data_IF_204172487586
#
_entry.id   IF_204172487586
#
_cell.length_a   1.000
_cell.length_b   1.000
_cell.length_c   1.000
_cell.angle_alpha   90.00
_cell.angle_beta   90.00
_cell.angle_gamma   90.00
#
_symmetry.space_group_name_H-M   'P 1'
#
loop_
_entity.id
_entity.type
_entity.pdbx_description
1 polymer ?
#
# COMPACT_ATOMS: atom_id res chain seq x y z
N UNK A 1 59.15 29.25 41.12
CA UNK A 1 58.92 28.69 39.80
C UNK A 1 57.75 28.23 39.29
N UNK A 2 57.75 29.04 38.69
CA UNK A 2 56.18 29.34 37.99
C UNK A 2 55.46 28.15 36.73
N UNK A 3 54.77 27.61 36.51
CA UNK A 3 54.53 26.94 35.65
C UNK A 3 52.83 27.49 34.84
N UNK A 4 53.36 27.65 33.80
CA UNK A 4 52.09 28.49 32.88
C UNK A 4 51.67 27.51 32.50
N UNK A 5 50.43 26.77 32.86
CA UNK A 5 49.40 26.04 32.28
C UNK A 5 48.65 26.88 30.81
N UNK A 6 48.77 27.02 29.62
CA UNK A 6 47.98 27.38 28.44
C UNK A 6 46.71 26.41 28.40
N UNK A 7 45.63 27.44 28.20
CA UNK A 7 44.45 26.82 27.86
C UNK A 7 44.74 25.74 26.61
N UNK A 8 44.53 24.75 26.32
CA UNK A 8 44.14 23.92 24.75
C UNK A 8 43.01 24.43 24.31
N UNK A 9 43.32 24.89 23.12
CA UNK A 9 42.07 25.64 22.32
C UNK A 9 41.53 24.67 21.27
N UNK A 10 40.42 23.86 22.37
CA UNK A 10 39.54 22.96 21.56
C UNK A 10 38.46 23.84 20.59
N UNK A 11 38.68 24.32 20.04
CA UNK A 11 37.45 24.22 19.00
C UNK A 11 36.99 23.23 18.72
N UNK A 12 35.82 22.57 19.46
CA UNK A 12 35.10 21.66 18.98
C UNK A 12 34.02 22.12 18.26
N UNK A 13 34.29 22.83 16.82
CA UNK A 13 33.44 22.94 15.75
C UNK A 13 32.37 21.74 15.43
N UNK A 14 31.21 21.88 16.07
CA UNK A 14 29.74 21.34 15.16
C UNK A 14 30.29 20.93 13.57
N UNK A 15 31.05 20.51 13.04
CA UNK A 15 30.71 19.46 11.98
C UNK A 15 29.63 18.50 12.16
N UNK A 16 28.02 19.24 12.37
CA UNK A 16 26.95 18.36 11.97
C UNK A 16 26.89 18.16 10.65
N UNK A 17 27.19 16.95 10.12
CA UNK A 17 27.27 16.46 8.78
C UNK A 17 25.85 16.47 8.10
N UNK A 18 25.92 17.28 7.18
CA UNK A 18 24.33 17.35 6.61
C UNK A 18 24.33 16.67 5.72
N UNK A 19 23.22 15.85 5.47
CA UNK A 19 23.21 14.75 4.94
C UNK A 19 23.47 14.83 3.15
N UNK A 20 24.14 14.09 2.51
CA UNK A 20 24.55 14.44 1.12
C UNK A 20 22.89 14.23 0.62
N UNK A 21 23.39 14.85 -0.87
CA UNK A 21 22.36 14.73 -1.71
C UNK A 21 21.50 13.60 -2.15
N UNK A 22 22.35 12.39 -2.43
CA UNK A 22 21.55 11.20 -2.74
C UNK A 22 20.96 10.83 -0.93
N UNK A 23 21.31 10.55 0.46
CA UNK A 23 20.22 10.45 1.51
C UNK A 23 19.79 11.41 1.38
N UNK A 24 19.62 12.91 1.23
CA UNK A 24 18.45 13.51 1.35
C UNK A 24 17.12 13.26 0.53
N UNK A 25 17.81 12.36 -1.11
CA UNK A 25 17.02 11.89 -2.13
C UNK A 25 16.13 10.82 -1.37
N UNK A 26 16.90 9.96 -1.03
CA UNK A 26 16.20 8.15 -0.09
C UNK A 26 15.42 8.89 1.08
N UNK A 27 15.77 10.01 1.98
CA UNK A 27 15.22 9.99 3.16
C UNK A 27 14.05 11.13 2.86
N UNK A 28 13.86 12.08 1.70
CA UNK A 28 12.62 12.16 1.34
C UNK A 28 11.64 11.25 0.74
N UNK A 29 11.96 10.48 0.07
CA UNK A 29 11.16 9.11 -0.06
C UNK A 29 10.60 8.52 0.53
N UNK A 30 11.15 8.09 1.37
CA UNK A 30 11.44 7.59 2.80
C UNK A 30 10.12 8.16 3.98
N UNK A 31 9.77 9.68 3.73
CA UNK A 31 9.22 10.11 4.46
C UNK A 31 7.88 10.83 3.56
N UNK A 32 7.54 10.23 2.05
CA UNK A 32 6.17 10.38 1.53
C UNK A 32 5.69 9.70 2.04
N UNK A 33 4.51 10.90 2.50
CA UNK A 33 3.02 9.71 2.44
C UNK A 33 2.01 10.65 1.81
N UNK A 34 1.87 9.73 0.55
CA UNK A 34 1.21 10.27 -0.36
C UNK A 34 -0.25 9.97 -0.07
N UNK A 35 -0.95 9.20 0.80
CA UNK A 35 -2.18 8.70 0.91
C UNK A 35 -2.81 9.18 2.79
N UNK A 36 -1.83 10.30 3.03
CA UNK A 36 -1.90 10.85 4.47
C UNK A 36 -2.97 11.53 4.27
N UNK A 37 -4.21 11.25 5.11
CA UNK A 37 -5.87 11.39 5.70
C UNK A 37 -6.37 11.22 4.82
N UNK A 38 -5.82 10.22 3.66
CA UNK A 38 -6.93 9.94 3.15
C UNK A 38 -7.36 8.25 3.42
N UNK A 39 -8.48 7.66 2.37
CA UNK A 39 -9.38 7.00 2.62
C UNK A 39 -8.97 6.06 1.57
N UNK A 40 -8.62 4.46 1.72
CA UNK A 40 -8.66 3.49 0.39
C UNK A 40 -9.67 2.72 0.27
N UNK A 41 -9.90 2.30 -0.74
CA UNK A 41 -10.67 1.04 -1.10
C UNK A 41 -9.78 -0.31 -1.31
N UNK A 42 -9.54 -1.43 -1.34
CA UNK A 42 -9.24 -2.90 -1.44
C UNK A 42 -9.92 -4.04 -1.54
N UNK A 43 -10.23 -4.41 -2.80
CA UNK A 43 -11.08 -5.48 -3.01
C UNK A 43 -10.48 -6.46 -3.75
N UNK A 44 -10.65 -7.35 -2.66
CA UNK A 44 -10.04 -8.85 -3.15
C UNK A 44 -10.56 -9.79 -2.38
N UNK A 45 -10.80 -10.98 -2.69
CA UNK A 45 -11.38 -12.04 -1.85
C UNK A 45 -11.02 -12.09 -0.84
N UNK A 46 -9.42 -12.58 -1.13
CA UNK A 46 -8.43 -13.30 -0.02
C UNK A 46 -8.11 -12.32 1.39
N UNK A 47 -8.60 -12.70 2.46
CA UNK A 47 -8.19 -12.08 3.58
C UNK A 47 -6.61 -11.83 3.83
N UNK A 48 -5.85 -12.57 2.95
CA UNK A 48 -4.74 -12.81 3.31
C UNK A 48 -4.02 -11.43 2.55
N UNK A 49 -3.96 -11.00 1.28
CA UNK A 49 -3.77 -10.55 0.65
C UNK A 49 -4.50 -8.57 0.95
N UNK A 50 -5.21 -8.62 1.35
CA UNK A 50 -6.34 -7.52 2.04
C UNK A 50 -5.51 -6.96 3.30
N UNK A 51 -5.03 -7.70 4.40
CA UNK A 51 -4.51 -7.69 5.48
C UNK A 51 -3.15 -7.24 4.95
N UNK A 52 -2.03 -7.91 3.83
CA UNK A 52 -0.85 -7.03 3.48
C UNK A 52 -1.02 -5.60 3.11
N UNK A 53 -2.43 -5.23 2.20
CA UNK A 53 -2.34 -4.28 1.73
C UNK A 53 -2.78 -3.05 2.75
N UNK A 54 -3.08 -3.82 3.37
CA UNK A 54 -3.51 -2.53 4.27
C UNK A 54 -2.25 -1.84 5.25
N UNK A 55 -1.45 -3.02 5.68
CA UNK A 55 -0.21 -2.66 6.48
C UNK A 55 0.45 -1.17 4.98
N UNK A 56 0.76 -1.94 3.85
CA UNK A 56 1.60 -0.97 2.80
C UNK A 56 0.77 0.33 2.88
N UNK A 57 -0.52 0.27 2.66
CA UNK A 57 -1.08 1.48 3.03
C UNK A 57 -1.62 2.58 3.94
N UNK A 58 -1.52 1.71 4.70
CA UNK A 58 -1.29 2.43 6.33
C UNK A 58 0.43 3.26 6.35
N UNK A 59 1.77 2.73 5.91
CA UNK A 59 2.70 3.12 6.13
C UNK A 59 3.02 4.05 4.68
N UNK A 60 1.83 4.36 3.93
CA UNK A 60 1.63 5.37 2.90
C UNK A 60 1.00 6.53 3.63
N UNK A 61 0.65 6.44 4.95
CA UNK A 61 0.01 7.22 5.51
C UNK A 61 -2.23 7.50 4.99
N UNK A 62 -2.50 6.07 5.04
CA UNK A 62 -3.81 6.14 4.30
C UNK A 62 -4.49 6.28 6.19
N UNK A 63 -5.34 6.99 6.04
CA UNK A 63 -6.20 7.26 7.45
C UNK A 63 -7.19 6.01 7.60
N UNK A 64 -7.95 5.34 6.57
CA UNK A 64 -9.05 4.27 6.76
C UNK A 64 -8.45 3.26 5.57
N UNK A 65 -8.41 2.15 5.43
CA UNK A 65 -8.74 1.16 4.43
C UNK A 65 -9.81 0.38 4.76
N UNK A 66 -10.69 1.05 3.34
CA UNK A 66 -11.84 -0.19 3.40
C UNK A 66 -11.71 -1.43 2.40
N UNK A 67 -12.73 -2.63 3.03
CA UNK A 67 -12.50 -3.72 2.22
C UNK A 67 -13.94 -4.10 1.42
N UNK A 68 -13.48 -4.64 0.53
CA UNK A 68 -14.76 -5.14 -0.25
C UNK A 68 -14.22 -6.46 -0.82
N UNK A 69 -15.17 -7.85 -1.05
CA UNK A 69 -14.68 -8.88 -1.51
C UNK A 69 -15.98 -9.30 -2.64
N UNK A 70 -16.61 -8.24 -2.66
CA UNK A 70 -17.73 -8.73 -4.52
C UNK A 70 -17.82 -6.88 -5.01
N UNK A 71 -18.19 -7.31 -5.89
CA UNK A 71 -18.71 -6.29 -7.20
C UNK A 71 -19.76 -5.22 -6.10
N UNK A 72 -20.77 -5.80 -5.77
CA UNK A 72 -21.64 -5.37 -4.95
C UNK A 72 -20.83 -4.77 -3.56
N UNK A 73 -20.73 -4.70 -2.80
CA UNK A 73 -20.11 -4.41 -2.13
C UNK A 73 -19.24 -2.73 -2.45
N UNK A 74 -18.83 -3.49 -3.66
CA UNK A 74 -17.86 -1.89 -3.98
C UNK A 74 -19.05 -0.75 -4.68
N UNK A 75 -19.86 -1.03 -5.02
CA UNK A 75 -21.04 -0.13 -5.68
C UNK A 75 -21.76 0.66 -4.52
N UNK A 76 -22.01 -0.38 -3.42
CA UNK A 76 -22.02 0.08 -1.77
C UNK A 76 -21.20 1.12 -1.06
N UNK A 77 -20.13 0.82 -1.63
CA UNK A 77 -19.15 1.53 -0.48
C UNK A 77 -18.75 3.00 -1.83
N UNK A 78 -18.97 2.94 -2.65
CA UNK A 78 -18.96 4.27 -3.78
C UNK A 78 -20.59 5.28 -3.67
N UNK A 79 -21.47 4.44 -3.30
CA UNK A 79 -22.76 5.75 -2.84
C UNK A 79 -22.35 6.03 -1.94
N UNK A 80 -21.90 5.53 -0.14
CA UNK A 80 -21.70 5.97 0.39
C UNK A 80 -20.31 7.00 0.48
N UNK A 81 -19.17 6.73 0.24
CA UNK A 81 -18.05 8.03 0.40
C UNK A 81 -17.12 7.38 -1.08
N UNK A 82 -15.98 9.08 -0.98
CA UNK A 82 -15.25 8.47 -2.03
C UNK A 82 -14.27 7.81 -1.75
N UNK A 83 -13.08 7.62 -2.31
CA UNK A 83 -11.48 6.94 -2.38
C UNK A 83 -10.78 7.49 -2.89
N UNK A 84 -10.00 7.45 -2.45
CA UNK A 84 -8.48 8.53 -2.59
C UNK A 84 -7.89 7.21 -4.43
N UNK A 85 -7.83 5.97 -3.45
CA UNK A 85 -7.07 5.37 -4.23
C UNK A 85 -8.24 3.82 -3.87
N UNK A 86 -8.47 3.38 -5.18
CA UNK A 86 -9.11 1.85 -5.46
C UNK A 86 -8.44 0.36 -5.83
N UNK A 87 -7.83 -0.20 -5.05
CA UNK A 87 -7.18 -1.23 -5.54
C UNK A 87 -7.64 -2.48 -5.43
N UNK A 88 -7.78 -2.91 -6.44
CA UNK A 88 -8.91 -4.24 -7.35
C UNK A 88 -7.78 -5.45 -7.89
N UNK A 89 -8.30 -6.31 -7.51
CA UNK A 89 -7.66 -7.57 -7.75
C UNK A 89 -8.73 -7.70 -9.19
N UNK A 90 -7.96 -8.50 -10.18
CA UNK A 90 -8.41 -8.43 -11.44
C UNK A 90 -8.82 -9.85 -11.55
N UNK A 91 -9.33 -10.86 -10.91
CA UNK A 91 -9.81 -12.37 -10.72
C UNK A 91 -11.01 -12.02 -8.99
N UNK A 92 -11.44 -11.59 -9.46
CA UNK A 92 -12.70 -11.47 -8.43
C UNK A 92 -13.38 -12.67 -7.95
N UNK A 93 -14.00 -12.98 -7.24
CA UNK A 93 -15.26 -13.98 -7.03
C UNK A 93 -16.63 -14.06 -7.78
N UNK A 94 -17.28 -14.28 -8.46
CA UNK A 94 -18.52 -14.01 -9.33
C UNK A 94 -18.77 -14.06 -10.85
N UNK A 95 -19.50 -13.48 -11.01
CA UNK A 95 -19.58 -13.69 -12.93
C UNK A 95 -18.78 -12.64 -13.19
N UNK A 96 -18.62 -11.72 -12.65
CA UNK A 96 -17.57 -10.32 -13.17
C UNK A 96 -16.23 -10.24 -12.56
N UNK A 97 -15.69 -9.88 -13.27
CA UNK A 97 -13.86 -9.61 -12.97
C UNK A 97 -13.73 -8.06 -12.60
N UNK A 98 -12.65 -7.54 -12.08
CA UNK A 98 -11.94 -6.23 -11.78
C UNK A 98 -12.08 -5.36 -13.23
N UNK A 99 -11.67 -5.92 -14.38
CA UNK A 99 -12.02 -5.08 -15.64
C UNK A 99 -13.25 -4.80 -15.91
N UNK A 100 -14.03 -5.83 -15.84
CA UNK A 100 -15.59 -5.28 -16.04
C UNK A 100 -16.10 -4.26 -15.19
N UNK A 101 -16.00 -4.57 -13.53
CA UNK A 101 -15.92 -3.67 -12.69
C UNK A 101 -15.41 -2.17 -13.37
N UNK A 102 -13.90 -2.03 -13.14
CA UNK A 102 -13.45 -0.72 -13.65
C UNK A 102 -14.44 0.01 -14.90
N UNK A 103 -14.57 -0.94 -16.25
CA UNK A 103 -15.64 -0.11 -17.17
C UNK A 103 -16.57 0.00 -16.62
N UNK A 104 -17.82 -0.86 -16.12
CA UNK A 104 -19.07 -0.44 -15.75
C UNK A 104 -18.97 0.97 -14.67
N UNK A 105 -17.84 1.35 -13.73
CA UNK A 105 -17.71 2.45 -12.80
C UNK A 105 -17.48 3.72 -13.73
N UNK A 106 -16.80 3.61 -15.00
CA UNK A 106 -16.08 4.32 -15.90
C UNK A 106 -17.35 4.99 -16.95
N UNK A 107 -18.35 3.78 -17.24
CA UNK A 107 -19.35 4.39 -18.44
C UNK A 107 -19.98 5.06 -17.05
N UNK A 108 -20.47 4.43 -15.89
CA UNK A 108 -21.38 4.80 -15.23
C UNK A 108 -21.24 6.24 -14.20
N UNK A 109 -19.58 6.83 -14.88
CA UNK A 109 -19.31 7.86 -14.01
C UNK A 109 -19.30 8.09 -12.08
N UNK A 110 -19.03 6.62 -11.84
CA UNK A 110 -19.11 6.15 -9.94
C UNK A 110 -17.56 6.43 -9.51
N UNK A 111 -16.61 6.71 -10.65
CA UNK A 111 -15.40 7.55 -9.66
C UNK A 111 -15.31 8.77 -9.73
N UNK A 112 -14.83 9.15 -8.33
CA UNK A 112 -14.65 10.96 -8.64
C UNK A 112 -13.34 11.09 -9.25
N UNK A 113 -13.31 12.21 -9.82
CA UNK A 113 -11.88 12.75 -11.03
C UNK A 113 -10.93 12.70 -9.93
N UNK A 114 -10.98 12.60 -8.43
CA UNK A 114 -9.24 12.39 -8.10
C UNK A 114 -9.21 11.19 -7.10
N UNK A 115 -10.28 9.90 -7.64
CA UNK A 115 -10.10 8.82 -7.61
C UNK A 115 -8.90 8.01 -8.49
N UNK A 116 -7.91 7.51 -7.65
CA UNK A 116 -7.05 6.46 -8.86
C UNK A 116 -7.42 5.05 -8.35
N UNK A 117 -7.48 4.81 -9.51
CA UNK A 117 -8.04 2.62 -9.70
C UNK A 117 -6.65 2.01 -9.98
N UNK A 118 -5.83 1.20 -9.45
CA UNK A 118 -4.82 0.23 -9.49
C UNK A 118 -5.86 -0.77 -9.85
N UNK A 119 -5.17 -1.45 -10.84
CA UNK A 119 -5.80 -3.30 -10.57
C UNK A 119 -4.24 -3.75 -10.31
N UNK A 120 -4.34 -4.94 -9.69
CA UNK A 120 -3.60 -5.74 -8.93
C UNK A 120 -3.61 -7.36 -9.58
N UNK A 121 -2.91 -7.69 -10.50
CA UNK A 121 -2.76 -8.96 -10.76
C UNK A 121 -2.03 -9.84 -9.83
N UNK A 122 -2.66 -10.63 -9.11
CA UNK A 122 -1.65 -12.22 -8.18
C UNK A 122 -2.12 -13.27 -9.94
N UNK A 123 -1.13 -13.88 -10.14
CA UNK A 123 -0.94 -15.12 -11.04
C UNK A 123 -0.79 -16.38 -9.00
N UNK A 124 -1.89 -16.31 -8.47
CA UNK A 124 -2.01 -17.44 -7.63
C UNK A 124 -2.26 -18.90 -8.86
N UNK A 125 -1.33 -19.19 -8.87
CA UNK A 125 -1.17 -21.28 -9.20
C UNK A 125 -1.58 -21.80 -8.28
N UNK A 126 -2.45 -21.19 -7.28
CA UNK A 126 -2.69 -22.28 -6.22
C UNK A 126 -3.48 -23.43 -6.23
N UNK A 127 -3.87 -24.07 -7.57
CA UNK A 127 -3.92 -25.51 -8.21
C UNK A 127 -2.92 -25.87 -8.18
N UNK A 128 -1.39 -26.21 -7.72
CA UNK A 128 -0.35 -26.76 -7.77
C UNK A 128 -0.15 -27.29 -6.63
N UNK A 129 -0.56 -26.85 -5.26
CA UNK A 129 -0.24 -27.35 -4.05
C UNK A 129 -0.91 -28.08 -3.34
N UNK A 130 -2.28 -28.64 -3.73
CA UNK A 130 -3.44 -28.85 -2.81
C UNK A 130 -2.99 -30.55 -3.16
N UNK A 131 -3.06 -30.57 -4.88
CA UNK A 131 -2.55 -31.90 -4.85
C UNK A 131 -1.21 -32.83 -4.79
N UNK A 132 -0.27 -31.83 -3.58
CA UNK A 132 0.76 -32.46 -3.69
C UNK A 132 0.80 -32.80 -1.66
N UNK A 133 -0.42 -32.05 -1.45
CA UNK A 133 -0.46 -32.56 0.05
C UNK A 133 -1.42 -33.79 0.47
N UNK A 134 -3.08 -34.41 -0.18
CA UNK A 134 -3.57 -35.60 -0.58
C UNK A 134 -2.47 -36.56 -1.00
N UNK A 135 -1.02 -36.94 -0.96
CA UNK A 135 -1.02 -38.19 -1.24
C UNK A 135 -0.64 -38.76 0.58
N UNK A 136 -1.24 -39.48 0.89
CA UNK A 136 -1.41 -40.26 2.25
C UNK A 136 -0.12 -41.53 1.35
N UNK A 137 0.84 -41.81 2.00
CA UNK A 137 1.69 -42.89 1.44
C UNK A 137 0.87 -44.15 1.93
N UNK A 138 0.43 -44.76 0.99
CA UNK A 138 0.54 -46.24 0.86
C UNK A 138 1.42 -46.68 1.09
N UNK A 139 2.33 -47.01 2.47
CA UNK A 139 2.91 -48.48 3.43
C UNK A 139 2.04 -48.25 4.87
#
# INVERSE_FOLDING_TARGET
MMQIDLPADNTDTTAKDSPSKPDRMKQAVKDMTPLKGKTALVVDSALATRRALQDQLSQLGAKSVIFASSVSEVEQHLSSREFALIVCEYQLEGDRNGQQLLEDLRVNKKLAWNTAFMMVTGERSYGNVVAVAEFEPDD
#
